data_IF_299546793728
#
_entry.id   IF_299546793728
#
_cell.length_a   1.000
_cell.length_b   1.000
_cell.length_c   1.000
_cell.angle_alpha   90.00
_cell.angle_beta   90.00
_cell.angle_gamma   90.00
#
_symmetry.space_group_name_H-M   'P 1'
#
loop_
_entity.id
_entity.type
_entity.pdbx_description
1 polymer ?
#
# COMPACT_ATOMS: atom_id res chain seq x y z
N UNK A 1 12.26 -9.99 2.65
CA UNK A 1 13.30 -11.20 2.57
C UNK A 1 12.47 -12.30 1.54
N UNK A 2 11.96 -12.49 1.87
CA UNK A 2 11.46 -13.82 0.69
C UNK A 2 10.94 -13.23 -0.63
N UNK A 3 10.07 -11.71 -1.05
CA UNK A 3 10.57 -11.11 -2.10
C UNK A 3 11.74 -11.71 -2.95
N UNK A 4 12.82 -10.84 -2.36
CA UNK A 4 14.15 -10.61 -3.10
C UNK A 4 14.82 -11.90 -3.06
N UNK A 5 14.43 -13.07 -2.51
CA UNK A 5 14.73 -14.29 -2.83
C UNK A 5 14.49 -15.15 -4.18
N UNK A 6 12.76 -15.12 -3.98
CA UNK A 6 11.95 -15.34 -5.01
C UNK A 6 12.10 -14.57 -6.05
N UNK A 7 12.18 -13.33 -6.13
CA UNK A 7 12.64 -12.49 -7.66
C UNK A 7 13.97 -11.31 -7.50
N UNK A 8 14.90 -11.64 -7.81
CA UNK A 8 15.56 -11.80 -7.24
C UNK A 8 15.89 -9.77 -7.84
N UNK A 9 15.63 -10.29 -9.60
CA UNK A 9 15.51 -9.05 -10.73
C UNK A 9 14.37 -7.69 -10.37
N UNK A 10 13.93 -8.29 -10.05
CA UNK A 10 13.10 -7.54 -9.28
C UNK A 10 12.91 -6.41 -8.19
N UNK A 11 13.46 -7.43 -7.15
CA UNK A 11 14.06 -6.90 -6.34
C UNK A 11 15.14 -5.69 -6.74
N UNK A 12 16.62 -6.12 -7.12
CA UNK A 12 17.13 -5.08 -7.50
C UNK A 12 16.53 -4.08 -8.53
N UNK A 13 15.41 -3.82 -9.31
CA UNK A 13 15.10 -3.41 -10.28
C UNK A 13 14.66 -1.86 -9.09
N UNK A 14 14.02 -2.38 -8.04
CA UNK A 14 13.61 -1.52 -6.83
C UNK A 14 14.18 -1.09 -6.04
N UNK A 15 15.25 -1.65 -5.57
CA UNK A 15 16.72 -0.98 -4.84
C UNK A 15 17.05 0.46 -6.25
N UNK A 16 17.44 -0.14 -7.58
CA UNK A 16 18.37 1.23 -8.42
C UNK A 16 17.46 1.94 -8.43
N UNK A 17 15.58 1.83 -8.45
CA UNK A 17 15.28 3.21 -8.65
C UNK A 17 15.12 3.49 -7.79
N UNK A 18 15.22 3.74 -5.81
CA UNK A 18 15.52 3.94 -4.94
C UNK A 18 16.82 4.68 -4.57
N UNK A 19 18.12 3.70 -5.14
CA UNK A 19 19.13 4.42 -5.20
C UNK A 19 19.25 6.24 -6.12
N UNK A 20 18.41 6.06 -6.99
CA UNK A 20 18.50 7.16 -8.49
C UNK A 20 17.18 8.28 -7.20
N UNK A 21 16.70 8.05 -6.22
CA UNK A 21 16.11 9.12 -5.85
C UNK A 21 16.96 9.90 -5.54
N UNK A 22 16.27 11.67 -5.23
CA UNK A 22 17.20 12.49 -4.92
C UNK A 22 16.93 12.50 -2.92
N UNK A 23 17.84 12.60 -2.43
CA UNK A 23 18.41 12.14 -0.70
C UNK A 23 17.29 13.39 -0.09
N UNK A 24 17.42 14.96 -0.68
CA UNK A 24 16.62 16.04 -0.32
C UNK A 24 15.51 16.16 -0.68
N UNK A 25 14.60 15.34 -1.95
CA UNK A 25 13.26 15.23 -2.39
C UNK A 25 12.48 13.65 -1.12
N UNK A 26 13.67 12.44 -1.09
CA UNK A 26 13.31 11.42 -0.30
C UNK A 26 12.79 12.12 1.58
N UNK A 27 13.93 12.83 1.71
CA UNK A 27 13.91 13.34 3.17
C UNK A 27 13.12 14.14 3.19
N UNK A 28 12.37 14.98 2.19
CA UNK A 28 11.15 15.89 2.74
C UNK A 28 10.09 15.04 2.45
N UNK A 29 9.78 14.02 1.96
CA UNK A 29 8.59 13.16 1.52
C UNK A 29 8.33 11.95 3.32
N UNK A 30 9.60 11.86 3.27
CA UNK A 30 9.48 11.45 4.83
C UNK A 30 9.02 12.38 6.29
N UNK A 31 9.37 13.50 5.70
CA UNK A 31 8.56 14.37 6.99
C UNK A 31 7.77 15.05 6.69
N UNK A 32 7.16 14.78 5.97
CA UNK A 32 5.77 14.63 4.93
C UNK A 32 4.60 13.95 5.78
N UNK A 33 5.39 12.87 5.59
CA UNK A 33 4.62 11.51 6.25
C UNK A 33 4.22 11.20 7.67
N UNK A 34 5.50 11.94 8.14
CA UNK A 34 5.76 11.67 10.13
C UNK A 34 5.09 12.89 10.26
N UNK A 35 4.58 13.76 9.62
CA UNK A 35 3.93 15.22 10.16
C UNK A 35 2.35 15.27 9.79
N UNK A 36 1.93 14.21 8.93
CA UNK A 36 0.77 14.06 8.53
C UNK A 36 0.04 13.29 9.23
N UNK A 37 -1.31 13.79 9.91
CA UNK A 37 -2.09 12.81 10.38
C UNK A 37 -3.80 13.37 9.85
N UNK A 38 -4.05 12.45 9.25
CA UNK A 38 -5.43 12.89 8.53
C UNK A 38 -6.87 11.41 9.47
N UNK A 39 -6.68 11.31 10.22
CA UNK A 39 -7.34 10.39 10.79
C UNK A 39 -9.01 10.65 11.65
N UNK A 40 -9.08 11.91 11.95
CA UNK A 40 -9.93 12.85 12.05
C UNK A 40 -10.60 13.42 10.69
N UNK A 41 -10.58 13.17 9.44
CA UNK A 41 -11.09 13.72 8.30
C UNK A 41 -11.75 12.47 7.48
N UNK A 42 -11.00 10.99 7.71
CA UNK A 42 -11.56 9.95 6.97
C UNK A 42 -13.05 9.48 6.86
N UNK A 43 -13.69 9.99 7.55
CA UNK A 43 -14.75 9.71 8.02
C UNK A 43 -15.78 10.85 6.80
N UNK A 44 -15.02 11.93 5.82
CA UNK A 44 -15.50 12.91 5.12
C UNK A 44 -15.04 12.21 3.31
N UNK A 45 -14.37 11.50 3.98
CA UNK A 45 -14.46 10.25 2.34
C UNK A 45 -15.73 9.35 1.92
N UNK A 46 -16.25 10.01 0.91
CA UNK A 46 -18.10 9.76 0.30
C UNK A 46 -17.83 8.64 -0.75
N UNK A 47 -16.24 8.84 -1.81
CA UNK A 47 -16.32 8.09 -2.74
C UNK A 47 -16.05 6.58 -2.59
N UNK A 48 -16.57 5.67 -3.05
CA UNK A 48 -15.55 3.89 -2.78
C UNK A 48 -14.29 3.99 -3.03
N UNK A 49 -13.61 2.81 -1.70
CA UNK A 49 -12.95 2.91 -1.02
C UNK A 49 -12.66 1.41 -0.93
N UNK A 50 -11.31 1.20 -2.04
CA UNK A 50 -10.90 0.04 -1.50
C UNK A 50 -9.29 -0.24 -0.44
N UNK A 51 -9.20 -0.23 0.40
CA UNK A 51 -8.35 -0.47 1.30
C UNK A 51 -7.56 -1.80 0.87
N UNK A 52 -5.92 -1.99 0.11
CA UNK A 52 -5.67 -3.30 0.48
C UNK A 52 -4.02 -3.52 1.07
N UNK A 53 -4.02 -4.27 2.39
CA UNK A 53 -3.22 -4.25 3.09
C UNK A 53 -2.44 -5.88 2.58
N UNK A 54 -0.89 -5.93 3.02
CA UNK A 54 -0.18 -6.91 3.13
C UNK A 54 0.15 -7.65 4.44
N UNK A 55 -0.34 -8.72 4.46
CA UNK A 55 -0.09 -9.65 6.01
C UNK A 55 1.30 -9.66 6.61
N UNK A 56 2.12 -9.26 5.51
CA UNK A 56 3.15 -9.34 5.57
C UNK A 56 4.34 -7.80 5.86
N UNK A 57 3.42 -6.71 5.75
CA UNK A 57 3.83 -5.50 5.96
C UNK A 57 4.09 -5.08 7.58
N UNK A 58 5.17 -4.85 8.00
CA UNK A 58 5.78 -4.46 9.41
C UNK A 58 5.13 -3.02 9.55
N UNK A 59 5.41 -2.53 8.34
CA UNK A 59 5.14 -0.63 8.57
C UNK A 59 4.12 -0.27 8.85
N UNK A 60 3.36 -0.75 7.75
CA UNK A 60 1.49 -0.28 7.66
C UNK A 60 1.13 -1.89 7.48
N UNK A 61 1.00 -2.32 8.78
CA UNK A 61 0.27 -3.41 9.06
C UNK A 61 -1.68 -3.58 8.85
N UNK A 62 -1.89 -4.77 8.56
CA UNK A 62 -3.04 -5.40 8.70
C UNK A 62 -3.99 -4.69 9.26
N UNK A 63 -3.65 -4.37 10.65
CA UNK A 63 -4.46 -3.41 11.63
C UNK A 63 -4.64 -1.88 11.20
N UNK A 64 -3.83 -0.90 10.57
CA UNK A 64 -3.95 0.06 9.92
C UNK A 64 -4.58 -0.02 8.92
N UNK A 65 -4.84 -1.27 7.88
CA UNK A 65 -5.69 -1.25 7.20
C UNK A 65 -7.03 -1.36 7.72
N UNK A 66 -7.34 -2.20 8.67
CA UNK A 66 -8.68 -2.41 9.02
C UNK A 66 -9.25 -0.81 9.29
N UNK A 67 -8.33 -0.23 10.51
CA UNK A 67 -8.65 0.78 10.76
C UNK A 67 -9.11 1.64 10.00
N UNK A 68 -8.84 1.84 8.75
CA UNK A 68 -8.97 2.62 7.80
C UNK A 68 -10.37 2.04 7.27
N UNK A 69 -10.57 1.19 6.84
CA UNK A 69 -11.59 0.61 6.72
C UNK A 69 -13.01 0.66 7.36
N UNK A 70 -12.60 1.09 8.74
CA UNK A 70 -13.74 0.89 9.65
C UNK A 70 -14.34 2.36 9.96
N UNK A 71 -12.98 3.47 9.16
CA UNK A 71 -13.35 5.10 9.45
C UNK A 71 -13.81 5.75 8.12
N UNK A 72 -13.55 4.77 6.76
CA UNK A 72 -14.08 5.36 5.44
C UNK A 72 -15.22 4.35 5.47
N UNK A 73 -16.39 5.48 5.60
CA UNK A 73 -17.94 5.04 5.17
C UNK A 73 -18.12 3.83 3.91
N UNK A 74 -18.19 2.64 3.93
CA UNK A 74 -18.98 1.61 3.08
C UNK A 74 -17.41 1.27 2.47
N UNK A 75 -15.97 1.26 3.04
CA UNK A 75 -14.97 1.19 2.54
C UNK A 75 -14.71 -0.85 2.35
N UNK A 76 -14.21 -1.10 1.25
CA UNK A 76 -13.63 -2.32 1.20
C UNK A 76 -12.52 -2.97 1.44
N UNK A 77 -12.05 -4.05 1.83
CA UNK A 77 -11.14 -4.32 2.62
C UNK A 77 -10.84 -5.92 2.00
N UNK A 78 -9.16 -5.79 1.25
CA UNK A 78 -8.47 -6.96 1.14
C UNK A 78 -7.38 -6.76 1.33
N UNK A 79 -7.39 -8.65 1.95
CA UNK A 79 -5.28 -8.62 2.27
C UNK A 79 -5.03 -9.85 1.63
N UNK A 80 -3.94 -9.64 1.62
CA UNK A 80 -2.38 -10.76 0.63
C UNK A 80 -1.61 -11.00 1.08
N UNK A 81 -1.23 -12.39 1.06
CA UNK A 81 0.48 -12.50 1.38
C UNK A 81 1.50 -11.98 0.81
N UNK A 82 1.73 -10.86 1.45
CA UNK A 82 2.74 -10.08 0.66
C UNK A 82 3.22 -8.85 1.71
N UNK A 83 4.46 -8.45 1.74
CA UNK A 83 4.71 -6.86 1.84
C UNK A 83 4.16 -5.70 1.33
N UNK A 84 5.12 -4.71 2.15
CA UNK A 84 4.31 -3.65 1.58
C UNK A 84 4.27 -3.15 -0.04
N UNK A 85 5.05 -3.54 -1.02
CA UNK A 85 4.91 -3.68 -2.35
C UNK A 85 4.29 -4.46 -3.26
N UNK A 86 2.44 -4.61 -2.73
CA UNK A 86 2.28 -6.29 -2.72
C UNK A 86 1.60 -6.23 -4.36
N UNK A 87 1.28 -4.64 -4.70
CA UNK A 87 1.58 -4.24 -6.42
C UNK A 87 2.36 -5.03 -7.17
N UNK A 88 3.89 -5.40 -6.75
CA UNK A 88 4.61 -6.01 -7.22
C UNK A 88 5.25 -7.04 -7.22
N UNK A 89 4.68 -7.57 -5.38
CA UNK A 89 5.12 -9.05 -5.07
C UNK A 89 4.21 -9.96 -5.76
N UNK A 90 3.17 -10.06 -5.88
CA UNK A 90 1.75 -10.40 -6.24
C UNK A 90 1.15 -9.98 -7.33
N UNK A 91 1.66 -8.76 -8.10
CA UNK A 91 0.95 -8.38 -9.25
C UNK A 91 -0.37 -8.77 -9.78
N UNK A 92 -0.28 -9.68 -10.58
CA UNK A 92 -1.64 -10.40 -11.19
C UNK A 92 -3.08 -10.80 -10.20
N UNK A 93 -2.50 -11.05 -8.74
CA UNK A 93 -3.69 -11.13 -7.77
C UNK A 93 -3.69 -9.72 -7.35
N UNK A 94 -3.29 -8.67 -6.93
CA UNK A 94 -3.45 -7.51 -6.83
C UNK A 94 -3.87 -6.62 -8.00
N UNK A 95 -4.09 -6.57 -9.35
CA UNK A 95 -4.57 -6.38 -10.51
C UNK A 95 -5.72 -6.48 -10.86
N UNK A 96 -6.02 -8.00 -10.37
CA UNK A 96 -7.33 -8.30 -10.73
C UNK A 96 -8.41 -8.39 -9.37
N UNK A 97 -7.95 -7.88 -8.49
CA UNK A 97 -8.36 -7.32 -7.23
C UNK A 97 -9.12 -5.85 -7.11
N UNK A 98 -8.22 -5.20 -7.78
CA UNK A 98 -8.44 -3.45 -7.92
C UNK A 98 -8.82 -3.46 -9.32
N UNK A 99 -9.57 -4.36 -10.40
CA UNK A 99 -9.78 -4.27 -11.52
C UNK A 99 -11.44 -4.65 -11.00
N UNK A 100 -11.40 -5.42 -10.67
CA UNK A 100 -12.87 -6.26 -9.75
C UNK A 100 -13.49 -5.05 -9.00
N UNK A 101 -12.98 -4.38 -8.20
CA UNK A 101 -13.11 -3.19 -7.29
C UNK A 101 -13.82 -2.16 -8.37
N UNK A 102 -12.93 -1.94 -9.53
CA UNK A 102 -12.96 -0.29 -9.91
C UNK A 102 -14.18 -0.41 -10.99
N UNK A 103 -14.40 -2.18 -11.73
CA UNK A 103 -15.41 -2.46 -12.47
C UNK A 103 -16.72 -3.01 -11.74
N UNK A 104 -16.83 -2.93 -10.64
CA UNK A 104 -18.22 -3.42 -9.86
C UNK A 104 -18.97 -1.97 -9.55
N UNK A 105 -20.13 -2.20 -10.73
CA UNK A 105 -20.84 -0.73 -10.31
C UNK A 105 -22.54 -1.65 -9.51
#
# INVERSE_FOLDING_TARGET
PAFAQDQPAQAQRICQMLAQTSPEGYAANCAAVRDADYRAQLNRIQVPTLVVAGTEDVVTTPEHGRFLQDAILGAKYAEFPAAHLSNVEIGEAFSRRVLDFLLAR
#
